data_IF_099516705227
#
_entry.id   IF_099516705227
#
_cell.length_a   1.000
_cell.length_b   1.000
_cell.length_c   1.000
_cell.angle_alpha   90.00
_cell.angle_beta   90.00
_cell.angle_gamma   90.00
#
_symmetry.space_group_name_H-M   'P 1'
#
loop_
_entity.id
_entity.type
_entity.pdbx_description
1 polymer ?
#
# COMPACT_ATOMS: atom_id res chain seq x y z
N UNK A 1 24.43 -6.81 24.40
CA UNK A 1 24.79 -8.21 23.37
C UNK A 1 24.24 -9.71 23.95
N UNK A 2 23.89 -10.11 24.82
CA UNK A 2 23.18 -11.47 25.63
C UNK A 2 21.62 -11.22 25.41
N UNK A 3 20.93 -9.95 25.38
CA UNK A 3 19.30 -10.25 24.60
C UNK A 3 18.74 -11.04 23.29
N UNK A 4 19.56 -10.49 22.34
CA UNK A 4 19.00 -11.24 21.36
C UNK A 4 19.53 -12.70 21.19
N UNK A 5 20.88 -13.11 22.11
CA UNK A 5 21.27 -14.50 21.87
C UNK A 5 20.58 -15.15 23.10
N UNK A 6 19.73 -14.48 23.92
CA UNK A 6 18.57 -15.41 24.91
C UNK A 6 17.15 -15.55 23.99
N UNK A 7 16.75 -14.36 23.37
CA UNK A 7 15.52 -14.60 22.32
C UNK A 7 16.16 -15.47 21.42
N UNK A 8 17.03 -15.61 20.79
CA UNK A 8 17.55 -16.52 19.13
C UNK A 8 17.03 -17.75 20.18
N UNK A 9 17.31 -18.18 21.45
CA UNK A 9 17.65 -19.62 22.42
C UNK A 9 16.29 -19.82 22.96
N UNK A 10 15.21 -18.53 22.83
CA UNK A 10 13.85 -18.78 23.47
C UNK A 10 13.06 -19.40 21.92
N UNK A 11 12.98 -18.58 21.43
CA UNK A 11 12.68 -18.74 20.14
C UNK A 11 12.49 -20.46 19.25
N UNK A 12 14.03 -20.51 19.04
CA UNK A 12 14.61 -21.98 18.53
C UNK A 12 14.29 -21.54 16.98
N UNK A 13 13.24 -22.56 16.57
CA UNK A 13 13.42 -22.55 15.10
C UNK A 13 12.39 -21.55 14.73
N UNK A 14 11.36 -20.65 15.47
CA UNK A 14 10.66 -19.96 14.75
C UNK A 14 11.24 -18.75 15.22
N UNK A 15 12.85 -18.72 15.41
CA UNK A 15 13.36 -17.11 15.47
C UNK A 15 13.50 -16.39 13.85
N UNK A 16 12.77 -15.53 13.52
CA UNK A 16 12.93 -15.48 12.67
C UNK A 16 11.55 -15.68 11.49
N UNK A 17 10.65 -16.19 12.52
CA UNK A 17 9.58 -16.76 11.41
C UNK A 17 8.89 -15.57 11.76
N UNK A 18 7.48 -15.23 10.85
CA UNK A 18 6.80 -13.92 10.57
C UNK A 18 5.72 -14.42 11.22
N UNK A 19 5.16 -13.41 12.68
CA UNK A 19 4.14 -14.17 13.50
C UNK A 19 2.81 -13.96 12.73
N UNK A 20 1.98 -14.84 12.26
CA UNK A 20 0.70 -14.82 12.13
C UNK A 20 0.26 -13.79 13.07
N UNK A 21 -0.85 -13.38 12.47
CA UNK A 21 -1.77 -12.10 12.94
C UNK A 21 -2.45 -12.74 14.27
N UNK A 22 -3.33 -13.88 13.73
CA UNK A 22 -4.19 -14.65 14.43
C UNK A 22 -3.58 -16.13 14.40
N UNK A 23 -3.43 -16.76 15.66
CA UNK A 23 -3.17 -18.38 14.93
C UNK A 23 -4.03 -19.67 14.43
N UNK A 24 -5.35 -18.76 14.25
CA UNK A 24 -6.08 -19.72 13.73
C UNK A 24 -6.18 -19.31 12.11
N UNK A 25 -5.65 -18.34 11.78
CA UNK A 25 -6.43 -17.71 10.52
C UNK A 25 -5.13 -17.60 9.79
N UNK A 26 -4.75 -18.35 8.43
CA UNK A 26 -3.64 -18.49 8.19
C UNK A 26 -3.50 -17.37 6.89
N UNK A 27 -3.46 -16.05 7.63
CA UNK A 27 -2.98 -14.73 6.86
C UNK A 27 -1.83 -13.79 7.95
N UNK A 28 -0.43 -13.77 7.62
CA UNK A 28 0.64 -13.60 7.86
C UNK A 28 -0.09 -12.20 7.71
N UNK A 29 1.30 -11.32 8.69
CA UNK A 29 1.39 -10.29 9.01
C UNK A 29 2.07 -9.58 7.55
N UNK A 30 3.01 -10.13 6.74
CA UNK A 30 3.47 -10.16 5.55
C UNK A 30 2.13 -9.80 4.79
N UNK A 31 1.36 -10.89 4.23
CA UNK A 31 -0.09 -10.61 3.44
C UNK A 31 -0.35 -9.11 3.58
N UNK A 32 -0.85 -8.63 5.35
CA UNK A 32 -1.85 -7.43 5.45
C UNK A 32 -0.39 -6.46 5.15
N UNK A 33 0.17 -6.55 5.33
CA UNK A 33 1.40 -5.03 4.78
C UNK A 33 1.99 -4.81 3.52
N UNK A 34 1.88 -5.96 2.51
CA UNK A 34 1.67 -6.26 1.13
C UNK A 34 0.54 -5.41 0.99
N UNK A 35 -0.97 -5.88 1.41
CA UNK A 35 -2.33 -5.36 0.98
C UNK A 35 -2.28 -4.16 1.15
N UNK A 36 -1.70 -3.32 2.10
CA UNK A 36 -1.45 -2.36 2.69
C UNK A 36 -1.03 -1.43 1.76
N UNK A 37 0.14 -1.90 1.34
CA UNK A 37 1.41 -1.37 0.51
C UNK A 37 0.78 -1.23 -0.88
N UNK A 38 0.04 -2.24 -1.47
CA UNK A 38 -0.51 -2.09 -2.65
C UNK A 38 -1.62 -1.10 -2.94
N UNK A 39 -2.51 -1.08 -2.10
CA UNK A 39 -3.59 -0.70 -2.22
C UNK A 39 -3.23 1.37 -1.94
N UNK A 40 -2.49 1.52 -1.14
CA UNK A 40 -2.26 2.93 -0.70
C UNK A 40 -1.20 3.44 -1.73
N UNK A 41 -0.56 2.58 -2.86
CA UNK A 41 -0.15 2.87 -4.20
C UNK A 41 -1.03 3.26 -4.83
N UNK A 42 -2.22 2.29 -5.10
CA UNK A 42 -3.21 2.05 -6.27
C UNK A 42 -4.55 3.82 -5.56
N UNK A 43 -4.05 3.92 -4.41
CA UNK A 43 -5.02 5.18 -3.86
C UNK A 43 -4.13 6.65 -4.77
N UNK A 44 -3.16 6.49 -4.47
CA UNK A 44 -2.34 7.67 -5.28
C UNK A 44 -2.20 7.50 -6.34
N UNK A 45 -2.16 6.13 -7.43
CA UNK A 45 -2.56 6.48 -8.67
C UNK A 45 -3.67 7.19 -9.17
N UNK A 46 -4.73 6.79 -8.33
CA UNK A 46 -6.09 7.12 -8.49
C UNK A 46 -5.98 8.62 -8.40
N UNK A 47 -6.00 9.19 -7.09
CA UNK A 47 -5.13 11.00 -6.83
C UNK A 47 -5.09 11.11 -8.25
N UNK A 48 -3.76 10.95 -8.68
CA UNK A 48 -3.17 11.74 -9.50
C UNK A 48 -3.99 11.51 -11.27
N UNK A 49 -4.43 10.21 -11.01
CA UNK A 49 -5.11 9.81 -12.32
C UNK A 49 -6.40 11.07 -12.42
N UNK A 50 -7.13 11.21 -11.15
CA UNK A 50 -8.08 11.91 -11.38
C UNK A 50 -7.97 13.77 -11.19
N UNK A 51 -6.75 13.97 -10.55
CA UNK A 51 -6.30 15.51 -11.18
C UNK A 51 -6.03 16.14 -12.46
N UNK A 52 -5.05 14.62 -13.63
CA UNK A 52 -5.14 14.66 -14.69
C UNK A 52 -6.17 14.63 -15.65
N UNK A 53 -7.12 13.84 -15.44
CA UNK A 53 -8.30 13.70 -15.88
C UNK A 53 -9.15 15.04 -15.90
N UNK A 54 -9.16 16.15 -14.30
CA UNK A 54 -9.69 17.16 -13.63
C UNK A 54 -9.31 18.33 -14.92
N UNK A 55 -7.53 18.24 -14.94
CA UNK A 55 -6.71 19.39 -16.18
C UNK A 55 -7.42 18.82 -17.26
N UNK A 56 -7.12 18.14 -17.58
CA UNK A 56 -7.58 17.80 -19.17
C UNK A 56 -9.28 17.89 -19.48
N UNK A 57 -9.72 17.68 -18.70
CA UNK A 57 -11.01 18.38 -19.06
C UNK A 57 -11.55 20.11 -19.35
N UNK A 58 -10.71 20.68 -17.78
CA UNK A 58 -10.75 21.64 -18.14
C UNK A 58 -10.06 22.69 -18.66
N UNK A 59 -8.54 22.43 -19.01
CA UNK A 59 -7.87 23.04 -19.86
C UNK A 59 -8.05 22.80 -21.67
N UNK A 60 -7.83 21.36 -21.73
CA UNK A 60 -7.33 20.30 -22.80
C UNK A 60 -9.06 20.83 -23.53
N UNK A 61 -10.08 20.29 -23.20
CA UNK A 61 -11.34 20.78 -24.16
C UNK A 61 -11.72 22.03 -24.18
N UNK A 62 -11.47 22.59 -23.66
CA UNK A 62 -11.37 24.28 -23.93
C UNK A 62 -10.48 24.87 -25.22
N UNK A 63 -9.47 24.29 -24.97
CA UNK A 63 -8.06 24.49 -25.73
C UNK A 63 -8.19 24.12 -27.16
N UNK A 64 -9.33 22.89 -27.05
CA UNK A 64 -9.31 22.04 -28.23
C UNK A 64 -10.83 22.56 -28.95
N UNK A 65 -11.80 23.78 -28.42
CA UNK A 65 -13.10 23.94 -28.63
C UNK A 65 -14.23 22.83 -28.36
N UNK A 66 -14.05 22.21 -27.74
CA UNK A 66 -14.74 21.00 -27.31
C UNK A 66 -15.67 21.19 -26.81
N UNK A 67 -15.82 22.21 -25.70
CA UNK A 67 -16.72 22.69 -24.80
C UNK A 67 -16.47 24.25 -24.47
N UNK A 68 -17.13 25.07 -23.99
CA UNK A 68 -17.03 26.75 -23.38
C UNK A 68 -17.14 26.43 -21.94
N UNK A 69 -16.32 27.20 -21.09
CA UNK A 69 -16.17 27.48 -19.48
C UNK A 69 -16.95 28.85 -19.26
N UNK A 70 -18.21 28.74 -19.05
CA UNK A 70 -18.76 30.21 -18.87
C UNK A 70 -18.21 30.70 -17.68
#
# INVERSE_FOLDING_TARGET
MGEAKRRKAALGEDYGKEANIFPWLPITKSQGEQFVKWTTRGAWAGIVFMIVFWLTVRFIGPAFGWWQVN
#
